data_IF_370652369251
#
_entry.id   IF_370652369251
#
_cell.length_a   1.000
_cell.length_b   1.000
_cell.length_c   1.000
_cell.angle_alpha   90.00
_cell.angle_beta   90.00
_cell.angle_gamma   90.00
#
_symmetry.space_group_name_H-M   'P 1'
#
loop_
_entity.id
_entity.type
_entity.pdbx_description
1 polymer ?
#
# COMPACT_ATOMS: atom_id res chain seq x y z
N UNK A 1 7.52 -12.53 -6.20
CA UNK A 1 6.47 -11.31 -5.83
C UNK A 1 6.85 -10.39 -6.42
N UNK A 2 5.56 -9.31 -6.82
CA UNK A 2 5.54 -8.25 -7.49
C UNK A 2 5.95 -7.08 -6.75
N UNK A 3 6.73 -6.41 -7.05
CA UNK A 3 6.93 -4.82 -6.69
C UNK A 3 6.30 -3.77 -7.84
N UNK A 4 5.91 -3.07 -6.64
CA UNK A 4 5.62 -1.38 -7.76
C UNK A 4 5.95 -0.63 -7.04
N UNK A 5 6.57 0.07 -7.66
CA UNK A 5 7.67 1.68 -7.38
C UNK A 5 7.94 2.76 -8.75
N UNK A 6 8.04 3.56 -8.33
CA UNK A 6 8.51 4.69 -9.13
C UNK A 6 10.02 3.72 -10.01
N UNK A 7 9.82 4.60 -11.46
CA UNK A 7 10.79 3.97 -12.37
C UNK A 7 12.32 4.10 -12.03
N UNK A 8 12.52 5.33 -11.61
CA UNK A 8 13.63 5.77 -10.80
C UNK A 8 14.50 4.64 -10.09
N UNK A 9 13.83 3.75 -9.57
CA UNK A 9 14.36 2.42 -8.29
C UNK A 9 14.28 1.03 -8.84
N UNK A 10 13.10 1.10 -10.09
CA UNK A 10 13.47 -0.05 -10.90
C UNK A 10 14.73 -0.62 -11.10
N UNK A 11 16.30 -0.12 -11.17
CA UNK A 11 17.24 -0.75 -11.84
C UNK A 11 17.77 -1.33 -10.61
N UNK A 12 17.98 -0.36 -9.66
CA UNK A 12 18.41 -0.60 -8.48
C UNK A 12 17.82 -1.71 -7.21
N UNK A 13 17.04 -1.96 -7.50
CA UNK A 13 15.77 -2.80 -6.78
C UNK A 13 16.37 -4.19 -7.11
N UNK A 14 16.16 -4.75 -8.79
CA UNK A 14 15.92 -5.62 -9.17
C UNK A 14 17.53 -6.24 -9.77
N UNK A 15 18.75 -4.81 -9.23
CA UNK A 15 20.13 -5.86 -9.49
C UNK A 15 20.47 -6.10 -7.90
N UNK A 16 19.98 -5.70 -6.75
CA UNK A 16 20.02 -5.98 -5.45
C UNK A 16 19.09 -7.19 -5.09
N UNK A 17 17.85 -7.51 -5.96
CA UNK A 17 17.01 -8.56 -5.42
C UNK A 17 16.77 -9.26 -6.62
N UNK A 18 17.44 -9.98 -7.57
CA UNK A 18 17.13 -10.40 -8.59
C UNK A 18 15.63 -11.21 -8.99
N UNK A 19 15.42 -12.20 -7.52
CA UNK A 19 13.98 -12.76 -7.26
C UNK A 19 12.85 -11.96 -7.29
N UNK A 20 12.95 -10.78 -7.37
CA UNK A 20 11.92 -9.70 -7.24
C UNK A 20 11.71 -9.60 -8.77
N UNK A 21 9.84 -9.31 -9.19
CA UNK A 21 9.58 -8.69 -10.37
C UNK A 21 8.80 -7.36 -10.11
N UNK A 22 10.16 -6.56 -10.31
CA UNK A 22 10.08 -4.98 -10.21
C UNK A 22 8.93 -4.59 -11.71
N UNK A 23 8.28 -3.66 -10.96
CA UNK A 23 7.60 -2.98 -12.00
C UNK A 23 7.58 -1.32 -12.02
N UNK A 24 7.90 -0.37 -12.54
CA UNK A 24 7.71 0.89 -13.03
C UNK A 24 6.15 1.00 -12.47
N UNK A 25 5.83 1.70 -12.13
CA UNK A 25 4.44 2.54 -11.63
C UNK A 25 4.30 4.09 -11.40
N UNK A 26 4.09 4.58 -12.57
CA UNK A 26 4.09 5.90 -12.26
C UNK A 26 2.24 6.74 -12.39
N UNK A 27 1.20 5.81 -12.84
CA UNK A 27 0.08 6.09 -12.56
C UNK A 27 -0.97 5.01 -12.22
N UNK A 28 -1.84 5.64 -11.44
CA UNK A 28 -2.71 4.38 -10.99
C UNK A 28 -3.42 2.98 -11.83
N UNK A 29 -3.39 3.54 -12.99
CA UNK A 29 -3.61 2.80 -14.30
C UNK A 29 -3.11 1.58 -14.29
N UNK A 30 -1.72 1.59 -14.23
CA UNK A 30 -0.51 0.59 -14.23
C UNK A 30 -0.78 -0.23 -13.09
N UNK A 31 -0.71 0.79 -11.86
CA UNK A 31 -1.20 0.10 -10.66
C UNK A 31 -2.59 -1.41 -10.78
N UNK A 32 -3.54 -0.62 -11.63
CA UNK A 32 -4.46 -1.31 -11.56
C UNK A 32 -3.99 -2.96 -12.56
N UNK A 33 -3.74 -2.61 -13.72
CA UNK A 33 -3.34 -3.81 -14.03
C UNK A 33 -2.43 -4.75 -13.55
N UNK A 34 -1.51 -4.18 -12.42
CA UNK A 34 -0.47 -5.02 -11.57
C UNK A 34 -1.43 -5.62 -10.38
N UNK A 35 -2.76 -5.05 -10.08
CA UNK A 35 -3.28 -5.21 -9.08
C UNK A 35 -4.26 -6.23 -9.46
N UNK A 36 -4.76 -6.14 -10.87
CA UNK A 36 -5.41 -7.29 -11.11
C UNK A 36 -5.06 -8.78 -11.37
N UNK A 37 -3.67 -9.23 -10.84
CA UNK A 37 -3.57 -10.52 -11.16
C UNK A 37 -2.75 -10.50 -9.64
N UNK A 38 -2.48 -9.79 -8.36
CA UNK A 38 -2.65 -9.88 -7.25
C UNK A 38 -3.50 -10.14 -6.21
N UNK A 39 -3.19 -11.39 -5.28
CA UNK A 39 -4.41 -11.77 -4.34
C UNK A 39 -4.52 -11.05 -3.40
N UNK A 40 -3.35 -10.68 -2.60
CA UNK A 40 -3.25 -9.09 -1.76
C UNK A 40 -2.44 -8.29 -1.96
N UNK A 41 -2.57 -7.10 -1.25
CA UNK A 41 -1.68 -5.78 -1.41
C UNK A 41 -0.84 -5.59 -0.62
N UNK A 42 0.35 -5.16 -0.37
CA UNK A 42 1.16 -4.80 0.98
C UNK A 42 1.45 -3.65 0.35
N UNK A 43 0.98 -2.57 1.30
CA UNK A 43 1.57 -0.62 0.62
C UNK A 43 1.66 -0.25 1.84
N UNK A 44 3.17 0.63 1.62
CA UNK A 44 3.16 1.87 2.27
C UNK A 44 5.21 1.76 2.24
N UNK A 45 6.07 0.95 2.89
CA UNK A 45 7.21 1.18 2.17
C UNK A 45 8.16 1.88 1.21
N UNK A 46 8.32 3.16 1.47
CA UNK A 46 9.06 3.53 0.70
C UNK A 46 8.06 4.33 -0.35
N UNK A 47 6.58 4.38 -0.50
CA UNK A 47 5.85 5.39 -1.16
C UNK A 47 6.27 7.03 -1.04
N UNK A 48 6.90 7.38 0.71
CA UNK A 48 6.64 8.49 1.04
C UNK A 48 5.11 9.29 0.61
N UNK A 49 4.84 10.58 0.88
CA UNK A 49 4.01 11.21 1.22
C UNK A 49 3.12 11.94 0.09
N UNK A 50 3.90 11.86 -0.97
CA UNK A 50 3.67 12.89 -2.30
C UNK A 50 2.78 12.81 -2.87
N UNK A 51 2.29 13.32 -4.13
CA UNK A 51 1.09 13.01 -4.47
C UNK A 51 0.67 11.75 -5.23
N UNK A 52 1.79 11.27 -6.06
CA UNK A 52 2.03 9.89 -6.71
C UNK A 52 1.78 8.78 -5.19
N UNK A 53 2.07 8.72 -3.93
CA UNK A 53 2.06 8.17 -2.79
C UNK A 53 0.44 7.77 -2.52
N UNK A 54 -0.36 9.31 -2.38
CA UNK A 54 -1.43 9.49 -2.06
C UNK A 54 -2.74 8.75 -3.03
N UNK A 55 -1.99 9.12 -4.59
CA UNK A 55 -3.08 8.51 -5.44
C UNK A 55 -2.13 6.83 -5.67
N UNK A 56 -2.04 6.36 -5.20
CA UNK A 56 -1.87 4.84 -4.98
C UNK A 56 -2.49 4.35 -3.87
N UNK A 57 -2.36 5.20 -2.72
CA UNK A 57 -2.80 4.47 -1.45
C UNK A 57 -4.91 4.55 -1.38
N UNK A 58 -4.89 5.82 -2.20
CA UNK A 58 -6.30 5.88 -2.31
C UNK A 58 -6.80 4.55 -3.23
N UNK A 59 -6.49 4.51 -4.29
CA UNK A 59 -6.29 3.06 -5.47
C UNK A 59 -6.55 1.98 -4.93
N UNK A 60 -5.14 1.71 -3.95
CA UNK A 60 -5.24 0.55 -3.21
C UNK A 60 -6.56 0.34 -2.31
N UNK A 61 -7.40 1.33 -1.63
CA UNK A 61 -8.54 1.28 -1.10
C UNK A 61 -9.39 0.82 -1.58
N UNK A 62 -9.87 1.46 -2.87
CA UNK A 62 -10.76 1.46 -3.70
C UNK A 62 -10.91 0.19 -4.24
N UNK A 63 -9.63 -0.59 -4.79
CA UNK A 63 -9.63 -2.19 -5.35
C UNK A 63 -10.34 -3.19 -4.50
N UNK A 64 -10.69 -2.88 -2.96
CA UNK A 64 -11.27 -3.82 -2.20
C UNK A 64 -10.59 -5.13 -1.88
N UNK A 65 -9.08 -5.23 -2.28
CA UNK A 65 -8.63 -6.37 -2.04
C UNK A 65 -8.19 -6.90 -0.76
N UNK A 66 -7.94 -7.93 -0.16
CA UNK A 66 -7.20 -8.07 0.69
C UNK A 66 -5.81 -7.13 1.11
N UNK A 67 -5.47 -6.36 2.05
CA UNK A 67 -4.43 -4.93 1.59
C UNK A 67 -3.88 -5.07 2.96
N UNK A 68 -2.60 -5.25 3.13
CA UNK A 68 -1.97 -5.15 4.26
C UNK A 68 -1.10 -3.20 4.26
N UNK A 69 -1.73 -2.37 5.13
CA UNK A 69 -0.71 -1.38 5.44
C UNK A 69 0.46 -1.15 6.35
N UNK A 70 1.29 -0.45 6.10
CA UNK A 70 2.15 -0.31 6.77
C UNK A 70 2.97 1.16 6.73
N UNK A 71 4.16 1.31 7.51
CA UNK A 71 4.77 2.47 7.37
C UNK A 71 4.41 4.16 6.45
N UNK A 72 4.39 4.26 5.32
CA UNK A 72 4.27 5.82 5.24
C UNK A 72 2.78 5.69 4.92
N UNK A 73 1.74 4.73 4.71
CA UNK A 73 0.54 3.81 4.08
C UNK A 73 -0.07 4.14 5.99
N UNK A 74 0.29 3.90 6.65
CA UNK A 74 -0.47 4.51 8.33
C UNK A 74 -0.44 5.92 8.59
N UNK A 75 0.65 6.36 7.99
CA UNK A 75 1.16 8.02 8.28
C UNK A 75 -0.07 8.69 6.97
N UNK A 76 -0.54 8.19 6.26
CA UNK A 76 -1.36 8.81 5.63
C UNK A 76 -2.55 8.57 5.94
N UNK A 77 -2.97 6.95 6.51
CA UNK A 77 -4.49 7.25 7.38
C UNK A 77 -4.74 7.50 8.66
N UNK A 78 -3.54 7.98 9.10
CA UNK A 78 -3.60 8.74 10.39
C UNK A 78 -4.00 10.16 10.24
N UNK A 79 -3.87 10.83 8.89
CA UNK A 79 -4.42 12.41 8.55
C UNK A 79 -5.14 12.14 8.12
N UNK A 80 -6.08 11.12 7.70
CA UNK A 80 -7.37 10.97 6.72
C UNK A 80 -8.14 9.66 6.66
N UNK A 81 -8.71 9.15 8.04
CA UNK A 81 -9.01 8.44 8.72
C UNK A 81 -9.71 7.81 7.56
N UNK A 82 -10.14 6.53 7.21
CA UNK A 82 -10.74 5.47 6.28
C UNK A 82 -11.31 4.41 7.13
N UNK A 83 -12.14 3.75 6.33
CA UNK A 83 -13.00 2.88 6.49
C UNK A 83 -12.16 1.92 5.55
N UNK A 84 -11.55 0.69 6.28
CA UNK A 84 -10.01 -0.40 5.33
C UNK A 84 -11.60 -1.57 4.95
N UNK A 85 -10.97 -2.13 3.81
CA UNK A 85 -11.80 -2.90 3.32
C UNK A 85 -12.08 -4.09 3.75
N UNK A 86 -12.77 -5.22 3.56
CA UNK A 86 -12.98 -6.36 4.62
C UNK A 86 -11.01 -7.24 4.56
N UNK A 87 -11.14 -8.14 5.66
CA UNK A 87 -9.64 -8.67 5.45
C UNK A 87 -8.54 -7.50 5.49
N UNK A 88 -8.54 -6.35 5.31
CA UNK A 88 -7.48 -5.56 5.41
C UNK A 88 -6.67 -6.00 7.11
N UNK A 89 -5.25 -5.78 7.20
CA UNK A 89 -4.15 -5.74 8.04
C UNK A 89 -3.59 -4.80 8.09
N UNK A 90 -3.60 -3.84 9.39
CA UNK A 90 -2.77 -2.79 9.65
C UNK A 90 -1.72 -3.40 10.39
N UNK A 91 0.12 -2.92 10.12
CA UNK A 91 0.94 -3.21 10.95
C UNK A 91 0.90 -1.96 12.33
N UNK A 92 1.09 -3.00 13.43
CA UNK A 92 0.96 -2.20 14.67
C UNK A 92 2.24 -1.05 14.83
N UNK A 93 2.12 0.17 14.80
CA UNK A 93 3.06 1.31 14.74
C UNK A 93 4.49 0.67 15.93
N UNK A 94 5.60 1.01 15.08
CA UNK A 94 7.10 0.89 16.02
C UNK A 94 6.55 1.60 17.43
N UNK A 95 7.25 0.58 18.02
CA UNK A 95 6.73 0.75 19.98
C UNK A 95 7.88 2.28 20.04
N UNK A 96 7.12 3.38 19.63
CA UNK A 96 7.46 4.47 20.30
C UNK A 96 7.16 5.34 19.37
N UNK A 97 5.61 5.97 20.32
CA UNK A 97 4.68 7.16 20.20
C UNK A 97 3.62 7.15 18.95
N UNK A 98 2.22 6.95 19.59
CA UNK A 98 0.90 7.07 19.19
C UNK A 98 0.61 5.95 17.90
N UNK A 99 -0.50 5.34 18.27
CA UNK A 99 -1.22 4.62 17.23
C UNK A 99 -2.39 5.23 16.48
N UNK A 100 -2.43 5.40 15.49
CA UNK A 100 -3.09 6.03 14.06
C UNK A 100 -4.46 5.90 15.04
N UNK A 101 -5.31 6.61 15.44
CA UNK A 101 -6.81 7.16 15.70
C UNK A 101 -7.50 6.89 14.37
N UNK A 102 -8.20 5.91 14.32
CA UNK A 102 -9.34 6.39 13.41
C UNK A 102 -9.38 4.76 12.22
N UNK A 103 -8.65 3.70 12.50
CA UNK A 103 -8.79 2.33 11.86
C UNK A 103 -9.96 1.90 11.91
N UNK A 104 -11.43 2.04 11.66
CA UNK A 104 -12.66 1.22 11.62
C UNK A 104 -12.37 0.08 10.67
N UNK A 105 -12.24 -1.02 11.19
CA UNK A 105 -12.48 -2.29 10.67
C UNK A 105 -13.42 -2.85 9.81
N UNK A 106 -13.87 -2.84 9.21
CA UNK A 106 -15.62 -3.47 8.46
C UNK A 106 -15.85 -4.74 9.20
N UNK A 107 -16.72 -4.43 9.68
CA UNK A 107 -17.06 -5.43 10.48
C UNK A 107 -17.80 -6.85 9.83
N UNK A 108 -17.45 -7.68 9.80
CA UNK A 108 -18.88 -8.94 9.25
C UNK A 108 -19.81 -8.83 10.15
N UNK A 109 -21.04 -8.18 8.92
CA UNK A 109 -22.34 -9.23 9.75
C UNK A 109 -22.94 -10.61 8.74
N UNK A 110 -23.43 -11.42 10.00
CA UNK A 110 -23.56 -12.73 9.58
C UNK A 110 -23.84 -12.88 8.07
#
# INVERSE_FOLDING_TARGET
>A
MSVATRAAHVGVLAAQRPELMVHAVETVAELDALAARASVLAVGPGLGQGDWARALLARALELGKPTLWDADALNWLATQPRVLPAGAVVTPPPRRGRAPAGVQRGSHRA
#
